data_IF_303185926142
#
_entry.id   IF_303185926142
#
_cell.length_a   1.000
_cell.length_b   1.000
_cell.length_c   1.000
_cell.angle_alpha   90.00
_cell.angle_beta   90.00
_cell.angle_gamma   90.00
#
_symmetry.space_group_name_H-M   'P 1'
#
loop_
_entity.id
_entity.type
_entity.pdbx_description
1 polymer ?
#
# COMPACT_ATOMS: atom_id res chain seq x y z
N UNK A 1 -15.05 45.49 27.69
CA UNK A 1 -13.68 46.08 27.95
C UNK A 1 -12.80 44.96 27.34
N UNK A 2 -12.14 45.71 26.04
CA UNK A 2 -11.24 45.24 25.07
C UNK A 2 -9.82 44.50 25.74
N UNK A 3 -9.38 43.17 24.82
CA UNK A 3 -7.96 43.62 24.36
C UNK A 3 -7.54 42.83 23.45
N UNK A 4 -7.37 43.17 21.88
CA UNK A 4 -6.90 42.72 20.80
C UNK A 4 -6.07 42.98 21.04
N UNK A 5 -5.21 42.13 20.78
CA UNK A 5 -3.49 41.47 20.08
C UNK A 5 -3.64 41.05 18.77
N UNK A 6 -2.90 41.79 18.09
CA UNK A 6 -2.85 41.86 16.69
C UNK A 6 -1.15 41.57 16.39
N UNK A 7 -0.82 40.22 15.74
CA UNK A 7 0.12 40.18 14.75
C UNK A 7 0.59 39.81 13.69
N UNK A 8 1.28 41.14 13.10
CA UNK A 8 1.33 41.13 11.49
C UNK A 8 2.76 41.24 10.91
N UNK A 9 3.33 40.38 9.94
CA UNK A 9 4.49 40.92 9.42
C UNK A 9 5.79 39.52 9.05
N UNK A 10 5.86 39.14 8.27
CA UNK A 10 5.98 39.77 7.09
C UNK A 10 6.97 39.03 6.13
N UNK A 11 6.76 38.89 4.80
CA UNK A 11 6.99 38.36 3.96
C UNK A 11 8.46 38.86 3.08
N UNK A 12 9.46 37.52 2.75
CA UNK A 12 10.42 37.86 1.82
C UNK A 12 10.99 36.57 1.10
N UNK A 13 10.63 37.08 -0.41
CA UNK A 13 11.36 36.13 -1.32
C UNK A 13 13.05 36.21 -1.23
N UNK A 14 13.34 34.74 -1.55
CA UNK A 14 14.76 34.66 -2.15
C UNK A 14 14.56 32.98 -2.48
N UNK A 15 14.45 32.35 -3.78
CA UNK A 15 15.33 32.66 -4.79
C UNK A 15 15.46 31.27 -5.59
N UNK A 16 15.59 31.18 -6.71
CA UNK A 16 14.73 30.11 -7.69
C UNK A 16 16.46 30.21 -8.13
N UNK A 17 17.10 29.14 -7.94
CA UNK A 17 18.38 28.44 -9.02
C UNK A 17 18.45 27.07 -9.07
N UNK A 18 17.99 26.51 -9.75
CA UNK A 18 18.45 26.04 -11.38
C UNK A 18 19.70 24.57 -11.40
N UNK A 19 19.31 23.18 -11.21
CA UNK A 19 19.84 22.10 -11.23
C UNK A 19 20.58 22.50 -12.88
N UNK A 20 21.82 21.49 -12.92
CA UNK A 20 22.23 21.46 -14.52
C UNK A 20 23.71 21.10 -14.12
N UNK A 21 23.75 19.31 -14.22
CA UNK A 21 24.51 18.14 -14.29
C UNK A 21 24.77 18.64 -15.23
N UNK A 22 26.01 17.69 -15.61
CA UNK A 22 26.77 16.94 -16.37
C UNK A 22 26.53 17.62 -18.09
N UNK A 23 27.79 17.68 -18.83
CA UNK A 23 28.43 17.66 -20.40
C UNK A 23 29.47 16.75 -20.68
N UNK A 24 28.95 16.15 -20.97
CA UNK A 24 30.53 14.93 -21.25
C UNK A 24 30.62 15.07 -23.28
N UNK A 25 31.69 15.72 -23.56
CA UNK A 25 32.08 15.67 -24.61
C UNK A 25 32.47 14.64 -25.68
N UNK A 26 31.40 14.48 -26.86
CA UNK A 26 31.13 13.87 -28.06
C UNK A 26 32.37 14.15 -28.63
N UNK A 27 33.56 12.94 -29.15
CA UNK A 27 34.58 12.99 -30.22
C UNK A 27 34.20 12.57 -31.58
N UNK A 28 34.19 13.59 -32.46
CA UNK A 28 33.59 13.23 -33.97
C UNK A 28 34.84 13.11 -34.83
N UNK A 29 35.54 12.03 -34.76
CA UNK A 29 36.49 11.47 -36.48
C UNK A 29 36.70 10.00 -36.42
N UNK A 30 36.58 8.70 -37.01
CA UNK A 30 37.45 9.21 -38.30
C UNK A 30 37.09 7.87 -38.95
N UNK A 31 37.17 8.70 -40.73
CA UNK A 31 36.84 7.63 -41.69
C UNK A 31 37.56 6.28 -41.74
N UNK A 32 37.08 5.32 -42.65
CA UNK A 32 37.51 4.14 -43.02
C UNK A 32 37.09 3.60 -44.18
N UNK A 33 37.33 3.90 -45.46
CA UNK A 33 36.90 3.47 -46.75
C UNK A 33 37.76 2.37 -47.06
N UNK A 34 36.81 1.24 -47.23
CA UNK A 34 37.75 -0.40 -47.63
C UNK A 34 36.76 -1.23 -48.62
N UNK A 35 37.23 -1.16 -49.93
CA UNK A 35 35.75 -1.96 -50.67
C UNK A 35 37.09 -3.21 -51.15
N UNK A 36 36.28 -4.15 -51.04
CA UNK A 36 35.95 -5.34 -52.30
C UNK A 36 34.96 -6.50 -52.31
N UNK A 37 34.98 -7.02 -53.45
CA UNK A 37 34.19 -8.21 -53.96
C UNK A 37 33.80 -9.49 -53.44
N UNK A 38 32.83 -10.15 -53.65
CA UNK A 38 32.10 -11.19 -54.28
C UNK A 38 32.44 -12.73 -53.60
N UNK A 39 31.51 -13.49 -53.70
CA UNK A 39 30.31 -13.54 -55.17
C UNK A 39 29.08 -13.97 -54.16
N UNK A 40 28.23 -14.08 -55.34
CA UNK A 40 26.89 -14.77 -54.37
C UNK A 40 26.56 -16.20 -54.06
N UNK A 41 25.79 -16.18 -53.04
CA UNK A 41 24.86 -17.18 -52.98
C UNK A 41 23.77 -17.36 -52.30
N UNK A 42 23.00 -18.16 -53.23
CA UNK A 42 21.43 -18.29 -53.52
C UNK A 42 20.91 -18.67 -51.90
N UNK A 43 19.64 -17.95 -51.75
CA UNK A 43 18.65 -18.41 -51.15
C UNK A 43 18.04 -17.11 -49.79
N UNK A 44 16.85 -16.79 -50.83
CA UNK A 44 15.79 -16.07 -49.84
C UNK A 44 14.88 -16.42 -49.04
N UNK A 45 15.68 -16.54 -47.68
CA UNK A 45 14.56 -16.84 -46.33
C UNK A 45 13.47 -16.13 -46.76
N UNK A 46 12.13 -16.65 -46.29
CA UNK A 46 10.73 -15.55 -45.87
C UNK A 46 11.30 -14.66 -45.35
N UNK A 47 10.81 -13.10 -45.13
CA UNK A 47 11.08 -12.36 -43.86
C UNK A 47 9.86 -13.45 -42.53
N UNK A 48 11.42 -13.28 -41.62
CA UNK A 48 11.52 -14.06 -40.36
C UNK A 48 10.18 -13.08 -39.52
N UNK A 49 9.26 -13.95 -39.20
CA UNK A 49 7.93 -13.30 -38.16
C UNK A 49 8.63 -12.69 -36.76
N UNK A 50 8.92 -11.69 -37.06
CA UNK A 50 9.25 -10.72 -35.61
C UNK A 50 8.50 -10.80 -35.04
N UNK A 51 7.32 -11.89 -34.57
CA UNK A 51 7.17 -12.25 -33.00
C UNK A 51 8.16 -12.40 -31.95
N UNK A 52 8.52 -11.10 -31.56
CA UNK A 52 8.77 -10.80 -30.25
C UNK A 52 8.31 -12.33 -29.43
N UNK A 53 8.75 -12.77 -28.64
CA UNK A 53 7.72 -14.42 -27.45
C UNK A 53 7.01 -13.15 -26.68
N UNK A 54 5.67 -12.78 -27.36
CA UNK A 54 5.07 -12.42 -26.52
C UNK A 54 4.81 -12.80 -25.09
N UNK A 55 5.18 -12.12 -24.04
CA UNK A 55 4.92 -12.42 -22.64
C UNK A 55 3.56 -12.97 -22.55
N UNK A 56 3.15 -13.14 -22.20
CA UNK A 56 1.20 -14.51 -22.33
C UNK A 56 0.77 -12.72 -21.29
N UNK A 57 0.16 -12.00 -21.93
CA UNK A 57 -0.41 -10.66 -21.12
C UNK A 57 -1.87 -11.28 -20.72
N UNK A 58 -1.94 -12.43 -21.10
CA UNK A 58 -3.28 -13.22 -20.67
C UNK A 58 -3.38 -13.76 -19.16
N UNK A 59 -2.55 -13.13 -18.20
CA UNK A 59 -2.96 -13.21 -16.87
C UNK A 59 -4.47 -12.48 -16.85
N UNK A 60 -5.61 -12.83 -16.43
CA UNK A 60 -6.90 -11.58 -16.12
C UNK A 60 -6.05 -10.76 -14.78
N UNK A 61 -6.75 -9.57 -15.39
CA UNK A 61 -6.17 -8.50 -14.55
C UNK A 61 -6.68 -8.60 -13.08
N UNK A 62 -5.80 -9.08 -12.08
CA UNK A 62 -6.18 -9.29 -10.73
C UNK A 62 -6.16 -8.02 -10.09
N UNK A 63 -7.29 -7.41 -9.43
CA UNK A 63 -6.88 -6.30 -8.18
C UNK A 63 -6.49 -6.78 -6.66
N UNK A 64 -5.89 -8.19 -6.95
CA UNK A 64 -5.40 -8.64 -5.67
C UNK A 64 -3.91 -8.16 -5.01
N UNK A 65 -3.53 -7.83 -5.90
CA UNK A 65 -2.15 -7.37 -5.37
C UNK A 65 -2.57 -5.55 -5.00
N UNK A 66 -2.93 -4.48 -5.48
CA UNK A 66 -3.08 -3.32 -5.46
C UNK A 66 -4.22 -3.51 -4.39
N UNK A 67 -5.16 -4.21 -4.60
CA UNK A 67 -5.80 -4.17 -3.01
C UNK A 67 -5.36 -4.62 -2.03
N UNK A 68 -4.48 -6.16 -1.96
CA UNK A 68 -4.01 -6.41 -0.83
C UNK A 68 -2.99 -5.33 -0.27
N UNK A 69 -2.27 -4.74 -0.95
CA UNK A 69 -1.22 -3.79 -0.61
C UNK A 69 -1.88 -2.73 0.21
N UNK A 70 -2.96 -2.24 -0.71
CA UNK A 70 -3.30 -0.86 -0.05
C UNK A 70 -4.67 -1.06 0.77
N UNK A 71 -5.12 -2.24 1.35
CA UNK A 71 -5.64 -2.52 2.45
C UNK A 71 -5.30 -2.28 3.89
N UNK A 72 -3.78 -2.31 3.65
CA UNK A 72 -3.08 -2.60 4.77
C UNK A 72 -3.23 -0.86 5.46
N UNK A 73 -3.22 0.01 4.47
CA UNK A 73 -3.69 0.96 4.87
C UNK A 73 -4.87 1.60 5.94
N UNK A 74 -5.93 1.08 5.76
CA UNK A 74 -7.63 1.35 6.34
C UNK A 74 -7.66 0.08 7.30
N UNK A 75 -7.04 -1.12 7.18
CA UNK A 75 -7.48 -2.39 8.30
C UNK A 75 -6.63 -1.79 9.39
N UNK A 76 -7.25 -2.38 10.26
CA UNK A 76 -6.86 -2.27 11.52
C UNK A 76 -6.14 -3.53 12.12
N UNK A 77 -4.38 -3.38 11.85
CA UNK A 77 -3.85 -4.73 12.17
C UNK A 77 -3.46 -5.27 13.29
N UNK A 78 -4.12 -5.75 14.42
CA UNK A 78 -4.27 -6.06 16.00
C UNK A 78 -2.63 -6.54 16.21
N UNK A 79 -2.65 -6.09 17.21
CA UNK A 79 -1.20 -5.91 18.45
C UNK A 79 -1.28 -6.99 19.11
N UNK A 80 -0.70 -8.59 18.95
CA UNK A 80 -1.09 -9.12 20.16
C UNK A 80 -0.75 -8.80 21.61
N UNK A 81 -1.23 -9.42 22.31
CA UNK A 81 -0.65 -9.05 23.93
C UNK A 81 -1.31 -7.37 24.36
N UNK A 82 -1.74 -6.71 23.97
CA UNK A 82 -1.61 -5.50 24.05
C UNK A 82 -3.45 -4.83 24.52
N UNK A 83 -3.96 -5.91 24.76
CA UNK A 83 -5.40 -5.59 25.15
C UNK A 83 -6.08 -4.88 24.31
N UNK A 84 -6.15 -5.07 22.86
CA UNK A 84 -6.92 -4.69 21.50
C UNK A 84 -6.29 -3.31 21.13
N UNK A 85 -5.10 -3.49 21.24
CA UNK A 85 -4.64 -2.23 20.14
C UNK A 85 -4.20 -2.47 19.32
N UNK A 86 -4.62 -1.86 18.34
CA UNK A 86 -4.28 -2.14 16.36
C UNK A 86 -3.10 -0.97 15.74
N UNK A 87 -2.54 -1.47 15.11
CA UNK A 87 -1.94 -0.42 14.29
C UNK A 87 -2.84 0.41 13.40
N UNK A 88 -2.69 1.72 12.88
CA UNK A 88 -3.52 2.28 12.12
C UNK A 88 -2.65 3.80 11.64
N UNK A 89 -3.13 3.87 10.56
CA UNK A 89 -2.69 5.51 9.76
C UNK A 89 -3.25 6.82 10.09
N UNK A 90 -4.81 6.40 10.45
CA UNK A 90 -5.91 7.44 10.94
C UNK A 90 -6.41 7.85 12.53
N UNK A 91 -6.40 8.70 13.15
CA UNK A 91 -6.79 8.93 14.79
C UNK A 91 -7.86 8.10 14.80
N UNK A 92 -8.23 8.02 15.84
CA UNK A 92 -9.92 7.95 16.56
C UNK A 92 -9.89 8.32 17.55
N UNK A 93 -11.13 8.86 18.15
CA UNK A 93 -11.89 9.67 19.00
C UNK A 93 -11.95 10.81 18.47
N UNK A 94 -11.69 11.88 19.42
CA UNK A 94 -11.54 13.26 19.01
C UNK A 94 -10.22 13.92 18.34
N UNK A 95 -10.69 14.40 17.23
CA UNK A 95 -9.69 14.81 16.04
C UNK A 95 -9.51 16.48 16.28
N UNK A 96 -8.59 17.38 16.53
CA UNK A 96 -8.67 18.97 15.88
C UNK A 96 -9.27 19.18 15.12
N UNK A 97 -9.97 20.48 15.23
CA UNK A 97 -9.94 21.16 13.92
C UNK A 97 -9.05 21.35 12.89
N UNK A 98 -7.51 21.73 13.37
CA UNK A 98 -6.96 21.48 11.76
C UNK A 98 -6.01 20.32 11.76
N UNK A 99 -6.70 19.23 11.99
CA UNK A 99 -6.07 17.92 12.17
C UNK A 99 -5.33 17.27 12.91
N UNK A 100 -5.09 15.82 13.22
CA UNK A 100 -3.82 15.41 13.86
C UNK A 100 -2.61 15.71 13.11
N UNK A 101 -1.36 15.88 14.53
CA UNK A 101 0.14 15.79 13.09
C UNK A 101 0.07 14.81 13.40
N UNK A 102 -0.24 13.47 14.14
CA UNK A 102 0.37 12.43 14.01
C UNK A 102 -0.15 10.99 12.89
N UNK A 103 0.94 10.59 12.75
CA UNK A 103 0.54 9.67 11.39
C UNK A 103 0.57 8.11 11.72
N UNK A 104 1.36 7.49 12.19
CA UNK A 104 1.38 6.10 12.94
C UNK A 104 0.32 5.73 14.43
N UNK A 105 -0.44 5.25 14.47
CA UNK A 105 -1.08 4.90 16.08
C UNK A 105 -1.24 3.28 15.98
N UNK A 106 -0.99 3.31 17.35
CA UNK A 106 -1.36 1.96 18.28
C UNK A 106 -2.08 2.04 18.98
N UNK A 107 -3.86 2.17 18.63
CA UNK A 107 -4.50 2.68 19.72
C UNK A 107 -5.70 1.63 19.73
N UNK A 108 -6.59 1.52 20.59
CA UNK A 108 -8.32 1.23 21.12
C UNK A 108 -8.79 1.60 19.53
N UNK A 109 -10.28 0.97 19.95
CA UNK A 109 -11.11 1.30 18.55
C UNK A 109 -11.94 2.32 18.90
N UNK A 110 -11.65 2.86 20.45
CA UNK A 110 -11.78 4.54 21.14
C UNK A 110 -11.19 4.91 20.38
N UNK A 111 -10.18 4.98 20.17
CA UNK A 111 -8.77 5.98 20.85
C UNK A 111 -8.65 6.74 22.09
N UNK A 112 -9.13 5.99 23.07
CA UNK A 112 -8.78 6.57 24.36
C UNK A 112 -7.60 5.95 24.87
N UNK A 113 -6.86 4.43 24.22
CA UNK A 113 -6.24 4.24 25.11
C UNK A 113 -4.91 4.72 23.20
N UNK A 114 -3.56 5.07 23.35
CA UNK A 114 -2.81 5.27 22.19
C UNK A 114 -1.62 5.75 22.72
N UNK A 115 -0.52 4.77 21.61
CA UNK A 115 1.01 5.45 21.36
C UNK A 115 1.24 6.01 20.50
N UNK A 116 1.21 7.55 19.83
CA UNK A 116 1.33 7.95 18.68
C UNK A 116 2.72 8.45 17.79
N UNK A 117 3.02 8.43 16.74
CA UNK A 117 4.06 9.00 16.16
C UNK A 117 3.83 10.46 15.81
N UNK A 118 4.27 11.23 16.74
CA UNK A 118 3.70 12.57 16.04
C UNK A 118 4.92 13.17 15.56
N UNK A 119 4.29 14.91 15.03
CA UNK A 119 5.62 15.61 15.05
C UNK A 119 4.98 17.19 15.36
N UNK A 120 5.91 17.75 16.08
CA UNK A 120 5.62 19.30 16.70
C UNK A 120 6.30 19.74 17.97
N UNK A 121 6.13 20.51 18.30
CA UNK A 121 6.88 21.33 19.94
C UNK A 121 6.56 20.26 20.98
N UNK A 122 7.47 19.76 21.35
CA UNK A 122 7.85 18.99 22.40
C UNK A 122 8.63 19.74 23.72
N UNK A 123 7.12 19.10 24.43
CA UNK A 123 7.39 19.67 26.44
C UNK A 123 8.28 19.90 26.80
N UNK A 124 8.87 18.54 27.03
CA UNK A 124 9.82 18.03 27.96
C UNK A 124 11.15 18.53 27.04
N UNK A 125 11.55 18.19 25.64
CA UNK A 125 12.84 18.94 25.26
C UNK A 125 13.12 20.24 24.68
N UNK A 126 11.53 20.80 24.79
CA UNK A 126 11.19 22.32 24.33
C UNK A 126 11.65 22.92 23.05
N UNK A 127 11.85 21.51 22.05
CA UNK A 127 12.26 21.62 20.68
C UNK A 127 11.06 21.37 19.81
N UNK A 128 11.17 21.65 18.25
CA UNK A 128 10.27 20.91 17.43
C UNK A 128 10.96 19.94 17.47
N UNK A 129 10.37 18.37 17.48
CA UNK A 129 10.96 17.39 17.02
C UNK A 129 9.88 16.02 16.54
N UNK A 130 10.39 14.59 16.07
CA UNK A 130 9.43 13.87 16.10
C UNK A 130 9.37 12.94 17.18
N UNK A 131 8.05 12.49 17.77
CA UNK A 131 8.26 12.41 19.39
C UNK A 131 6.97 11.28 19.33
N UNK A 132 6.74 10.63 20.37
CA UNK A 132 6.20 9.55 20.67
C UNK A 132 5.23 10.38 21.75
N UNK A 133 3.73 10.31 21.63
CA UNK A 133 2.68 10.45 22.46
C UNK A 133 2.05 9.63 23.16
N UNK A 134 1.65 9.24 24.37
CA UNK A 134 1.01 7.83 24.66
C UNK A 134 0.11 8.29 25.65
N UNK A 135 -0.96 7.73 25.89
CA UNK A 135 -2.07 7.39 26.93
C UNK A 135 -2.38 5.93 27.40
N UNK A 136 -1.62 5.59 28.54
CA UNK A 136 -2.07 4.40 28.80
C UNK A 136 -1.70 2.80 28.02
N UNK A 137 -0.27 3.35 27.27
CA UNK A 137 0.38 2.48 27.14
C UNK A 137 1.88 2.04 27.74
N UNK A 138 2.20 3.37 27.96
CA UNK A 138 3.56 3.02 28.87
C UNK A 138 3.43 1.38 29.45
N UNK A 139 3.05 0.90 30.17
CA UNK A 139 3.28 -0.19 31.07
C UNK A 139 3.32 -1.56 29.91
N UNK A 140 2.88 -1.29 28.18
CA UNK A 140 2.87 -2.45 27.18
C UNK A 140 4.23 -1.57 26.14
N UNK A 141 4.55 -0.66 26.40
CA UNK A 141 5.86 -0.60 25.21
C UNK A 141 7.01 0.21 25.67
N UNK A 142 7.08 0.65 27.44
CA UNK A 142 8.26 1.24 27.98
C UNK A 142 8.17 3.02 27.36
N UNK A 143 7.28 3.38 26.74
CA UNK A 143 7.49 4.57 26.27
C UNK A 143 7.55 5.73 26.93
N UNK A 144 8.06 6.75 27.23
CA UNK A 144 7.37 7.72 28.07
C UNK A 144 6.56 9.00 27.34
N UNK A 145 5.40 9.64 27.83
CA UNK A 145 4.86 10.43 27.04
C UNK A 145 5.41 11.57 26.45
N UNK A 146 5.65 11.81 25.34
CA UNK A 146 6.70 13.03 24.64
C UNK A 146 8.40 12.60 24.71
N UNK A 147 8.10 11.37 24.19
CA UNK A 147 9.72 11.00 24.49
C UNK A 147 10.03 11.17 22.89
N UNK A 148 11.35 11.24 22.30
CA UNK A 148 12.07 11.66 21.22
C UNK A 148 12.32 10.54 20.67
N UNK A 149 11.45 10.15 19.60
CA UNK A 149 11.99 9.27 18.54
C UNK A 149 12.67 9.12 17.67
N UNK A 150 13.91 10.07 17.15
CA UNK A 150 15.19 10.10 16.90
C UNK A 150 14.78 9.78 15.21
N UNK A 151 15.83 9.31 14.56
CA UNK A 151 16.25 9.45 13.47
C UNK A 151 15.12 8.22 12.60
N UNK A 152 14.94 7.28 13.70
CA UNK A 152 14.11 6.06 13.02
C UNK A 152 12.49 6.39 12.67
N UNK A 153 12.37 7.35 13.94
CA UNK A 153 10.65 7.68 14.35
C UNK A 153 10.70 8.96 13.12
N UNK A 154 11.38 9.91 12.57
CA UNK A 154 11.42 10.70 11.35
C UNK A 154 11.07 9.95 10.25
N UNK A 155 11.85 8.82 9.91
CA UNK A 155 11.57 7.73 8.75
C UNK A 155 10.19 7.38 8.80
N UNK A 156 9.77 6.62 9.63
CA UNK A 156 8.61 6.25 10.15
C UNK A 156 7.32 6.81 10.28
N UNK A 157 7.47 7.87 10.67
CA UNK A 157 6.57 8.86 10.49
C UNK A 157 5.83 9.57 8.99
N UNK A 158 7.28 9.69 7.97
CA UNK A 158 7.08 10.39 6.96
C UNK A 158 6.79 8.96 6.11
N UNK A 159 7.00 7.61 6.20
CA UNK A 159 6.62 6.47 5.49
C UNK A 159 5.39 6.32 5.67
N UNK A 160 4.69 6.55 6.95
CA UNK A 160 3.37 6.17 7.45
C UNK A 160 2.13 7.60 6.89
N UNK A 161 2.83 8.90 6.83
CA UNK A 161 2.17 9.58 6.28
C UNK A 161 1.88 9.53 4.52
N UNK A 162 3.15 8.87 4.03
CA UNK A 162 2.57 8.98 2.55
C UNK A 162 2.12 7.64 2.34
N UNK A 163 2.21 6.75 3.04
CA UNK A 163 1.33 5.50 2.64
C UNK A 163 0.23 5.61 3.47
N UNK A 164 -0.26 6.30 4.01
CA UNK A 164 -1.44 6.67 4.25
C UNK A 164 -2.69 6.79 3.06
N UNK A 165 -2.01 7.91 2.33
CA UNK A 165 -2.43 8.27 0.80
C UNK A 165 -2.20 7.04 -0.08
N UNK A 166 -0.66 6.89 -0.16
CA UNK A 166 -0.33 6.36 -1.48
C UNK A 166 -1.38 4.68 -1.11
N UNK A 167 -1.35 3.73 -0.13
CA UNK A 167 -2.48 2.75 -0.04
C UNK A 167 -3.61 2.11 -0.29
N UNK A 168 -4.44 3.67 -0.16
CA UNK A 168 -5.67 4.09 0.09
C UNK A 168 -6.11 4.08 -1.80
N UNK A 169 -4.58 4.80 -2.48
CA UNK A 169 -4.90 4.96 -4.10
C UNK A 169 -4.64 3.72 -4.47
N UNK A 170 -4.20 2.73 -4.26
CA UNK A 170 -3.48 1.29 -4.23
C UNK A 170 -5.14 0.34 -4.18
N UNK A 171 -5.79 0.54 -3.57
CA UNK A 171 -7.27 0.30 -2.70
C UNK A 171 -8.24 0.48 -3.91
N UNK A 172 -8.25 1.75 -4.14
CA UNK A 172 -9.49 1.85 -5.49
C UNK A 172 -8.84 1.70 -6.52
N UNK A 173 -7.62 1.53 -7.01
CA UNK A 173 -7.38 0.93 -8.05
C UNK A 173 -7.33 -0.17 -7.87
N UNK A 174 -6.78 -1.19 -7.25
CA UNK A 174 -7.42 -2.74 -6.71
C UNK A 174 -8.70 -3.35 -7.29
N UNK A 175 -9.85 -2.65 -6.24
CA UNK A 175 -11.55 -2.11 -6.72
C UNK A 175 -11.68 -2.15 -8.12
N UNK A 176 -10.97 -0.73 -8.70
CA UNK A 176 -11.42 -0.98 -10.03
C UNK A 176 -10.78 -1.67 -10.93
N UNK A 177 -9.65 -2.03 -11.16
CA UNK A 177 -9.07 -3.00 -11.59
C UNK A 177 -9.82 -4.45 -11.57
N UNK A 178 -10.44 -5.11 -10.33
CA UNK A 178 -11.43 -6.40 -10.47
C UNK A 178 -12.73 -5.72 -10.78
N UNK A 179 -13.05 -4.65 -11.04
CA UNK A 179 -14.71 -4.63 -11.55
C UNK A 179 -14.51 -4.98 -12.71
N UNK A 180 -13.50 -4.06 -13.64
CA UNK A 180 -12.95 -4.35 -14.94
C UNK A 180 -12.67 -5.93 -15.32
N UNK A 181 -12.05 -6.56 -14.28
CA UNK A 181 -12.11 -8.06 -14.57
C UNK A 181 -13.27 -8.58 -14.70
N UNK A 182 -14.47 -8.17 -13.79
CA UNK A 182 -16.07 -8.80 -13.42
C UNK A 182 -16.78 -8.86 -14.89
N UNK A 183 -16.79 -7.59 -15.14
CA UNK A 183 -17.50 -6.71 -16.69
C UNK A 183 -16.73 -8.25 -18.17
N UNK A 184 -15.29 -8.01 -17.97
CA UNK A 184 -14.81 -8.47 -18.72
C UNK A 184 -15.09 -10.21 -19.22
N UNK A 185 -15.16 -10.83 -17.64
CA UNK A 185 -15.11 -12.11 -17.61
C UNK A 185 -16.34 -12.54 -18.32
N UNK A 186 -16.11 -13.68 -19.28
CA UNK A 186 -17.10 -14.98 -20.19
C UNK A 186 -18.18 -15.31 -18.63
N UNK A 187 -17.67 -15.53 -17.45
CA UNK A 187 -18.66 -15.82 -16.70
C UNK A 187 -18.68 -15.02 -15.48
N UNK A 188 -19.30 -13.94 -15.48
CA UNK A 188 -19.14 -12.78 -14.67
C UNK A 188 -19.79 -12.65 -13.33
N UNK A 189 -20.79 -13.67 -13.18
CA UNK A 189 -21.25 -14.02 -11.65
C UNK A 189 -20.17 -14.55 -10.80
N UNK A 190 -19.72 -15.83 -11.53
CA UNK A 190 -18.38 -16.46 -11.04
C UNK A 190 -17.02 -15.50 -10.62
N UNK A 191 -16.88 -14.63 -11.67
CA UNK A 191 -15.53 -13.59 -11.49
C UNK A 191 -16.02 -13.00 -9.87
N UNK A 192 -17.17 -12.53 -9.98
CA UNK A 192 -17.71 -11.36 -8.86
C UNK A 192 -17.37 -11.99 -7.84
N UNK A 193 -17.90 -13.25 -7.56
CA UNK A 193 -17.82 -14.45 -6.50
C UNK A 193 -16.20 -14.88 -5.99
N UNK A 194 -15.29 -14.60 -7.04
CA UNK A 194 -13.96 -14.75 -6.84
C UNK A 194 -13.52 -13.60 -6.11
N UNK A 195 -14.14 -12.81 -6.68
CA UNK A 195 -13.36 -11.07 -6.06
C UNK A 195 -14.08 -11.05 -4.83
N UNK A 196 -15.37 -11.09 -4.45
CA UNK A 196 -15.62 -10.52 -2.99
C UNK A 196 -15.27 -11.28 -2.20
N UNK A 197 -14.81 -12.63 -2.63
CA UNK A 197 -14.08 -13.43 -1.55
C UNK A 197 -12.84 -13.45 -1.49
N UNK A 198 -12.36 -12.75 -2.70
CA UNK A 198 -10.59 -12.26 -2.29
C UNK A 198 -10.44 -11.08 -1.25
N UNK A 199 -11.67 -10.52 -1.50
CA UNK A 199 -11.53 -8.84 -0.62
C UNK A 199 -12.08 -9.39 0.89
N UNK A 200 -12.26 -10.77 1.25
CA UNK A 200 -12.69 -10.71 2.30
C UNK A 200 -11.60 -11.92 3.17
N UNK A 201 -11.09 -12.34 2.12
CA UNK A 201 -9.99 -13.91 2.77
C UNK A 201 -8.39 -12.15 2.96
N UNK A 202 -8.50 -11.45 1.81
CA UNK A 202 -7.48 -10.69 2.07
C UNK A 202 -7.46 -9.86 3.14
N UNK A 203 -8.67 -9.46 3.86
CA UNK A 203 -9.12 -8.54 5.16
C UNK A 203 -8.83 -9.51 5.96
N UNK A 204 -9.31 -11.04 6.24
CA UNK A 204 -8.65 -11.60 7.36
C UNK A 204 -7.41 -12.23 7.29
N UNK A 205 -6.63 -12.51 5.77
CA UNK A 205 -5.22 -12.76 5.74
C UNK A 205 -4.56 -11.44 6.41
N UNK A 206 -4.53 -10.12 5.96
CA UNK A 206 -4.39 -8.61 6.36
C UNK A 206 -3.94 -8.84 8.20
N UNK A 207 -5.18 -9.21 8.37
CA UNK A 207 -5.18 -9.01 10.29
C UNK A 207 -4.71 -10.20 10.76
N UNK A 208 -4.66 -11.58 10.30
CA UNK A 208 -4.17 -12.78 10.72
C UNK A 208 -2.61 -12.90 10.75
N UNK A 209 -1.84 -12.54 9.66
CA UNK A 209 -0.55 -12.37 9.60
C UNK A 209 -0.33 -11.15 9.56
N UNK A 210 -0.52 -9.92 9.58
CA UNK A 210 -0.49 -8.76 10.17
C UNK A 210 -0.21 -9.09 11.91
N UNK A 211 -1.20 -9.61 12.54
CA UNK A 211 -1.26 -9.83 13.99
C UNK A 211 0.29 -10.02 14.41
N UNK A 212 0.60 -11.66 13.57
CA UNK A 212 1.73 -12.63 13.67
C UNK A 212 3.29 -11.30 13.88
N UNK A 213 3.41 -10.64 12.26
CA UNK A 213 4.10 -9.92 12.06
C UNK A 213 4.50 -8.98 13.44
N UNK A 214 3.24 -8.64 13.61
CA UNK A 214 3.57 -7.31 14.67
C UNK A 214 4.09 -7.76 15.91
N UNK A 215 3.43 -8.80 15.95
CA UNK A 215 3.87 -9.84 17.42
C UNK A 215 5.68 -10.12 17.25
N UNK A 216 5.64 -10.59 15.72
CA UNK A 216 7.24 -11.17 15.65
C UNK A 216 8.00 -9.70 15.89
N UNK A 217 7.51 -8.46 15.68
CA UNK A 217 8.35 -7.13 15.54
C UNK A 217 8.12 -6.86 16.73
N UNK A 218 7.50 -6.61 17.71
CA UNK A 218 7.28 -6.02 19.33
C UNK A 218 8.39 -6.33 19.94
N UNK A 219 9.62 -7.23 19.83
CA UNK A 219 10.58 -7.92 20.47
C UNK A 219 11.71 -6.88 19.89
N UNK A 220 11.53 -6.24 19.13
CA UNK A 220 12.79 -5.21 18.72
C UNK A 220 12.29 -3.70 19.29
N UNK A 221 10.73 -3.35 18.93
CA UNK A 221 10.45 -2.27 19.07
C UNK A 221 8.96 -1.45 19.22
N UNK A 222 8.68 -0.62 19.08
CA UNK A 222 7.34 -0.43 18.66
C UNK A 222 7.15 0.19 17.22
N UNK A 223 8.76 0.42 16.38
CA UNK A 223 9.04 0.61 15.15
C UNK A 223 8.47 -0.90 14.41
N UNK A 224 9.10 -1.85 15.09
CA UNK A 224 9.26 -3.20 14.67
C UNK A 224 8.19 -3.82 14.74
N UNK A 225 7.17 -3.34 15.69
CA UNK A 225 5.53 -4.15 15.58
C UNK A 225 5.26 -3.61 14.13
N UNK A 226 4.98 -2.01 14.53
CA UNK A 226 4.28 -1.46 12.86
C UNK A 226 4.58 -1.96 11.66
N UNK A 227 6.30 -1.99 11.57
CA UNK A 227 6.82 -2.43 10.14
C UNK A 227 6.62 -4.14 10.04
N UNK A 228 6.52 -4.88 11.35
CA UNK A 228 6.31 -6.15 11.02
C UNK A 228 4.77 -6.49 10.80
N UNK A 229 4.02 -5.65 11.65
CA UNK A 229 1.89 -6.05 11.26
C UNK A 229 2.30 -5.08 10.15
N UNK A 230 2.46 -4.44 9.62
CA UNK A 230 1.94 -3.81 8.40
C UNK A 230 2.60 -4.95 7.19
N UNK A 231 4.01 -5.25 7.25
CA UNK A 231 4.85 -5.78 6.21
C UNK A 231 3.67 -7.09 6.27
N UNK A 232 3.33 -8.00 7.15
CA UNK A 232 2.84 -9.11 7.05
C UNK A 232 1.19 -9.20 6.85
N UNK A 233 0.48 -7.87 7.21
CA UNK A 233 -0.80 -7.98 6.46
C UNK A 233 -0.48 -7.39 4.80
N UNK A 234 0.53 -7.09 4.18
CA UNK A 234 0.75 -7.02 2.86
C UNK A 234 0.50 -8.33 2.65
N UNK A 235 1.27 -9.09 2.88
CA UNK A 235 1.69 -10.69 2.23
C UNK A 235 0.32 -10.96 2.67
N UNK A 236 -0.15 -10.96 4.14
CA UNK A 236 -1.01 -11.96 4.42
C UNK A 236 -2.77 -11.26 3.43
N UNK A 237 -3.01 -10.22 2.83
CA UNK A 237 -3.87 -9.39 2.55
C UNK A 237 -3.87 -9.91 1.03
N UNK A 238 -2.48 -9.94 0.17
CA UNK A 238 -2.52 -10.58 -1.33
C UNK A 238 -2.52 -12.36 -1.13
N UNK A 239 -1.79 -12.71 -0.19
CA UNK A 239 -2.26 -14.49 -0.03
C UNK A 239 -3.20 -14.85 -0.19
N UNK A 240 -3.94 -13.64 0.92
CA UNK A 240 -5.68 -13.89 1.51
C UNK A 240 -6.25 -13.96 0.18
N UNK A 241 -5.75 -12.97 -0.09
CA UNK A 241 -7.02 -12.69 -1.68
C UNK A 241 -7.02 -13.34 -2.87
N UNK A 242 -5.49 -14.12 -3.30
CA UNK A 242 -5.58 -15.24 -4.09
C UNK A 242 -5.95 -16.63 -3.49
N UNK A 243 -6.15 -17.16 -2.80
CA UNK A 243 -6.58 -18.18 -1.55
C UNK A 243 -7.88 -17.96 -1.98
N UNK A 244 -8.64 -17.18 -1.19
CA UNK A 244 -9.95 -16.60 -1.23
C UNK A 244 -10.94 -17.23 -2.30
N UNK A 245 -9.67 -16.09 -3.51
CA UNK A 245 -10.79 -16.36 -4.68
C UNK A 245 -10.86 -17.67 -5.63
N UNK A 246 -9.42 -18.60 -5.11
CA UNK A 246 -9.45 -19.92 -5.76
C UNK A 246 -10.43 -20.88 -5.26
N UNK A 247 -10.95 -20.57 -3.76
CA UNK A 247 -11.68 -21.33 -3.39
C UNK A 247 -12.75 -21.14 -3.46
N UNK A 248 -13.21 -19.87 -3.57
CA UNK A 248 -14.71 -19.53 -3.82
C UNK A 248 -14.91 -19.91 -5.40
N UNK A 249 -13.98 -19.82 -6.26
CA UNK A 249 -14.42 -20.33 -8.00
C UNK A 249 -14.75 -21.62 -7.92
N UNK A 250 -13.82 -22.74 -6.80
CA UNK A 250 -13.93 -24.21 -7.28
C UNK A 250 -15.71 -24.25 -6.70
N UNK A 251 -15.84 -23.77 -5.12
CA UNK A 251 -17.36 -24.25 -4.85
C UNK A 251 -18.16 -23.11 -5.68
N UNK A 252 -18.51 -21.89 -6.05
CA UNK A 252 -19.38 -21.70 -7.62
C UNK A 252 -18.92 -22.74 -8.89
N UNK A 253 -18.03 -23.41 -9.02
CA UNK A 253 -18.36 -24.67 -10.25
C UNK A 253 -18.79 -25.46 -9.61
N UNK A 254 -18.72 -26.19 -8.62
CA UNK A 254 -19.36 -27.27 -8.42
C UNK A 254 -20.80 -26.80 -7.76
N UNK A 255 -21.25 -25.67 -7.24
CA UNK A 255 -22.61 -25.42 -7.00
C UNK A 255 -23.43 -24.88 -8.44
N UNK A 256 -22.58 -24.45 -9.45
CA UNK A 256 -23.06 -24.64 -10.28
C UNK A 256 -23.43 -26.30 -11.59
N UNK A 257 -22.30 -27.17 -11.11
CA UNK A 257 -22.27 -28.57 -11.65
C UNK A 257 -23.48 -29.33 -10.91
N UNK A 258 -24.12 -28.59 -9.70
CA UNK A 258 -25.01 -29.71 -9.14
C UNK A 258 -26.64 -28.65 -8.27
N UNK A 259 -26.86 -27.44 -8.59
CA UNK A 259 -27.26 -27.02 -8.24
C UNK A 259 -28.20 -25.89 -8.74
N UNK A 260 -27.64 -25.56 -10.05
CA UNK A 260 -28.15 -24.92 -10.58
C UNK A 260 -28.96 -25.42 -11.94
N UNK A 261 -30.32 -25.37 -12.28
CA UNK A 261 -31.08 -26.41 -12.87
C UNK A 261 -30.50 -25.04 -14.13
N UNK A 262 -30.16 -25.76 -15.77
CA UNK A 262 -29.78 -24.93 -16.71
C UNK A 262 -30.98 -24.34 -17.20
N UNK A 263 -31.09 -22.82 -17.28
CA UNK A 263 -32.81 -22.22 -18.04
C UNK A 263 -32.54 -22.96 -19.61
N UNK A 264 -33.74 -22.48 -19.72
CA UNK A 264 -34.67 -22.99 -21.15
C UNK A 264 -34.22 -22.07 -21.84
N UNK A 265 -33.52 -22.01 -22.97
CA UNK A 265 -33.05 -21.53 -23.90
C UNK A 265 -34.38 -20.67 -24.65
N UNK A 266 -34.84 -19.30 -24.56
CA UNK A 266 -36.10 -19.35 -25.26
C UNK A 266 -35.79 -18.91 -26.93
N UNK A 267 -36.59 -19.61 -27.68
CA UNK A 267 -36.44 -19.52 -28.78
C UNK A 267 -36.17 -18.37 -29.46
N UNK A 268 -35.28 -18.34 -30.24
CA UNK A 268 -34.85 -17.30 -31.02
C UNK A 268 -35.65 -16.29 -31.53
N UNK A 269 -36.12 -14.98 -31.86
CA UNK A 269 -36.93 -14.36 -33.18
C UNK A 269 -36.91 -14.89 -34.24
#
# INVERSE_FOLDING_TARGET
>A
MHRTGVWMGDYRHQGVVGLNGRTEPIDPGTHGRGTSRGPAVVGSPSPADSRTPGVPVDAPWSGGIPFGAGLSSVVRIPIPGTNGLCIEFSPRGWVPKGGSTSTLFFQDIAGKRHLRLDYGFNVQTKTVDYHWNQKSTHPTFGIADHAPAGQAGKVAYNAAKYFRYAGRVLLVVGVAVDVISVVQADRPLRQATKVVAGWASAWAGCKVVGAGGAWAGSFASPLGTAIGGVGGCIIGGIGGYYVGSAVAGEVFDWAEGTQFTPLEEAPGP
#
